data_IF_496250356680
#
_entry.id   IF_496250356680
#
_cell.length_a   1.000
_cell.length_b   1.000
_cell.length_c   1.000
_cell.angle_alpha   90.00
_cell.angle_beta   90.00
_cell.angle_gamma   90.00
#
_symmetry.space_group_name_H-M   'P 1'
#
loop_
_entity.id
_entity.type
_entity.pdbx_description
1 polymer ?
#
# COMPACT_ATOMS: atom_id res chain seq x y z
N UNK A 1 5.04 15.86 15.17
CA UNK A 1 3.86 15.10 14.64
C UNK A 1 3.60 15.08 13.69
N UNK A 2 3.11 16.35 13.12
CA UNK A 2 2.26 16.85 11.71
C UNK A 2 2.84 16.58 10.83
N UNK A 3 3.82 16.97 10.26
CA UNK A 3 4.78 17.08 9.08
C UNK A 3 4.87 15.89 8.66
N UNK A 4 5.14 14.38 9.81
CA UNK A 4 5.27 13.39 9.12
C UNK A 4 3.98 12.76 9.13
N UNK A 5 2.88 13.53 9.62
CA UNK A 5 1.26 12.65 9.57
C UNK A 5 1.16 13.62 7.74
N UNK A 6 1.86 14.59 7.21
CA UNK A 6 0.93 15.36 6.05
C UNK A 6 1.87 14.78 4.97
N UNK A 7 3.17 14.01 5.26
CA UNK A 7 4.27 13.12 4.34
C UNK A 7 3.66 12.01 4.07
N UNK A 8 2.82 11.10 5.09
CA UNK A 8 2.51 9.75 4.81
C UNK A 8 0.95 10.06 4.42
N UNK A 9 0.46 10.63 4.68
CA UNK A 9 -1.27 11.09 3.79
C UNK A 9 -1.08 11.40 2.54
N UNK A 10 -0.18 12.17 1.51
CA UNK A 10 0.07 12.35 0.59
C UNK A 10 0.63 10.89 -0.06
N UNK A 11 1.44 9.95 0.90
CA UNK A 11 1.91 8.69 0.22
C UNK A 11 1.29 7.83 -0.12
N UNK A 12 0.06 7.52 0.94
CA UNK A 12 -0.88 7.30 1.11
C UNK A 12 -1.96 7.55 -0.39
N UNK A 13 -2.00 8.42 -0.53
CA UNK A 13 -3.25 9.18 -1.51
C UNK A 13 -2.75 8.97 -2.78
N UNK A 14 -1.00 8.84 -3.06
CA UNK A 14 -0.54 9.05 -4.32
C UNK A 14 -0.55 7.35 -4.95
N UNK A 15 -0.05 6.86 -3.45
CA UNK A 15 -0.02 5.02 -4.07
C UNK A 15 -1.69 4.52 -4.01
N UNK A 16 -2.58 5.26 -3.78
CA UNK A 16 -4.21 5.21 -4.36
C UNK A 16 -4.11 5.28 -5.74
N UNK A 17 -3.44 6.65 -6.07
CA UNK A 17 -3.93 7.10 -7.62
C UNK A 17 -3.07 5.83 -8.42
N UNK A 18 -1.75 5.50 -8.15
CA UNK A 18 -1.04 4.35 -8.48
C UNK A 18 -2.11 3.15 -8.85
N UNK A 19 -2.22 2.67 -7.74
CA UNK A 19 -3.24 1.42 -7.91
C UNK A 19 -4.46 1.75 -9.10
N UNK A 20 -5.14 3.01 -9.28
CA UNK A 20 -6.51 3.10 -10.28
C UNK A 20 -5.36 3.00 -11.60
N UNK A 21 -4.16 3.73 -11.68
CA UNK A 21 -3.44 3.28 -13.07
C UNK A 21 -2.94 2.18 -13.37
N UNK A 22 -3.06 1.11 -12.50
CA UNK A 22 -1.94 0.09 -12.25
C UNK A 22 -3.17 -1.20 -13.66
N UNK A 23 -4.06 -0.77 -13.41
CA UNK A 23 -4.93 -1.65 -14.62
C UNK A 23 -4.87 -1.40 -15.80
N UNK A 24 -4.02 -0.15 -16.13
CA UNK A 24 -3.78 0.54 -17.26
C UNK A 24 -2.51 0.26 -18.01
N UNK A 25 -1.53 0.21 -16.98
CA UNK A 25 -0.14 -0.01 -17.42
C UNK A 25 0.35 -0.93 -17.38
N UNK A 26 -0.44 -1.90 -17.87
CA UNK A 26 0.00 -3.48 -17.83
C UNK A 26 0.72 -4.05 -19.10
N UNK A 27 2.00 -4.20 -18.99
CA UNK A 27 2.91 -4.81 -20.11
C UNK A 27 4.31 -5.41 -19.13
N UNK A 28 4.99 -6.01 -19.82
CA UNK A 28 5.89 -6.59 -19.44
C UNK A 28 7.15 -6.52 -18.29
N UNK A 29 6.99 -4.94 -17.56
CA UNK A 29 7.94 -4.40 -16.48
C UNK A 29 7.40 -4.93 -15.10
N UNK A 30 6.35 -5.74 -15.53
CA UNK A 30 5.59 -5.87 -14.06
C UNK A 30 5.98 -6.33 -12.91
N UNK A 31 7.26 -6.94 -12.63
CA UNK A 31 8.21 -7.11 -11.52
C UNK A 31 8.80 -5.81 -10.62
N UNK A 32 9.41 -4.94 -11.20
CA UNK A 32 9.69 -3.44 -10.79
C UNK A 32 8.68 -2.87 -10.19
N UNK A 33 7.33 -2.72 -10.96
CA UNK A 33 6.01 -1.99 -10.48
C UNK A 33 6.06 -3.19 -9.10
N UNK A 34 6.05 -3.84 -8.42
CA UNK A 34 5.26 -5.00 -8.26
C UNK A 34 6.38 -4.49 -6.14
N UNK A 35 7.64 -4.68 -7.04
CA UNK A 35 8.63 -4.11 -5.92
C UNK A 35 8.44 -2.81 -5.51
N UNK A 36 8.17 -1.57 -6.02
CA UNK A 36 8.16 -0.29 -5.69
C UNK A 36 6.55 0.07 -4.78
N UNK A 37 6.19 -0.90 -5.08
CA UNK A 37 4.58 -0.68 -4.66
C UNK A 37 4.49 -1.15 -3.27
N UNK A 38 5.42 -2.39 -2.99
CA UNK A 38 5.85 -2.98 -1.98
C UNK A 38 6.52 -1.78 -1.17
N UNK A 39 7.78 -1.31 -1.66
CA UNK A 39 8.81 -0.76 -0.78
C UNK A 39 7.67 0.99 -0.37
N UNK A 40 7.06 1.34 -1.17
CA UNK A 40 6.11 2.45 -0.74
C UNK A 40 4.98 2.03 0.38
N UNK A 41 4.14 0.72 0.48
CA UNK A 41 3.63 0.58 1.65
C UNK A 41 4.08 0.63 2.66
N UNK A 42 5.86 -0.54 2.49
CA UNK A 42 6.55 -0.60 3.74
C UNK A 42 6.89 0.56 4.72
N UNK A 43 7.17 1.92 3.62
CA UNK A 43 7.67 2.99 3.68
C UNK A 43 6.17 3.56 4.70
N UNK A 44 5.09 3.44 4.36
CA UNK A 44 4.28 4.18 4.68
C UNK A 44 3.44 3.22 5.75
N UNK A 45 3.81 1.95 6.34
CA UNK A 45 3.43 1.32 7.42
C UNK A 45 4.92 2.14 8.54
N UNK A 46 6.11 1.93 8.47
CA UNK A 46 7.21 2.58 9.03
C UNK A 46 6.90 3.83 9.96
N UNK A 47 6.23 4.80 8.96
CA UNK A 47 5.89 6.00 9.15
C UNK A 47 4.65 5.94 10.16
N UNK A 48 3.53 4.95 10.03
CA UNK A 48 2.58 4.59 11.08
C UNK A 48 2.85 4.42 12.41
N UNK A 49 3.39 3.72 12.11
CA UNK A 49 4.15 2.92 13.61
C UNK A 49 5.18 4.10 14.55
N UNK A 50 5.85 4.88 13.53
CA UNK A 50 6.53 6.10 13.84
C UNK A 50 5.49 6.90 14.69
N UNK A 51 4.21 7.80 13.94
CA UNK A 51 3.44 8.31 14.50
C UNK A 51 2.96 7.47 15.72
N UNK A 52 2.53 6.23 15.67
CA UNK A 52 2.56 5.85 16.89
C UNK A 52 2.86 6.14 17.90
N UNK A 53 4.31 5.83 17.87
CA UNK A 53 5.45 6.01 19.41
C UNK A 53 5.22 7.20 19.44
N UNK A 54 5.26 8.78 18.86
CA UNK A 54 4.79 9.88 18.84
C UNK A 54 3.22 10.46 19.44
N UNK A 55 2.26 9.62 19.19
CA UNK A 55 1.38 10.23 19.57
C UNK A 55 1.18 9.80 21.68
N UNK A 56 2.20 8.84 22.20
CA UNK A 56 2.56 8.91 23.19
C UNK A 56 3.10 10.23 23.86
N UNK A 57 3.80 10.98 22.91
CA UNK A 57 4.49 12.37 23.23
C UNK A 57 3.35 13.71 23.35
N UNK A 58 2.30 13.46 22.78
CA UNK A 58 1.68 14.55 22.54
C UNK A 58 0.38 14.85 24.03
N UNK A 59 0.26 15.92 23.91
CA UNK A 59 -0.82 16.45 25.15
C UNK A 59 -1.76 16.00 25.07
N UNK A 60 -3.04 15.51 26.27
CA UNK A 60 -3.85 14.16 26.05
C UNK A 60 -5.18 15.54 25.40
N UNK A 61 -5.32 16.59 25.05
CA UNK A 61 -5.96 17.42 24.46
C UNK A 61 -5.68 16.98 22.76
N UNK A 62 -4.70 16.83 22.27
CA UNK A 62 -4.79 16.78 21.58
C UNK A 62 -4.71 15.44 21.09
N UNK A 63 -4.31 14.30 21.75
CA UNK A 63 -4.25 13.08 21.61
C UNK A 63 -5.71 12.23 21.16
N UNK A 64 -6.19 12.62 21.46
CA UNK A 64 -7.83 12.30 20.62
C UNK A 64 -7.78 12.05 18.86
N UNK A 65 -7.17 13.52 18.92
CA UNK A 65 -7.71 13.46 17.40
C UNK A 65 -6.36 13.25 16.88
N UNK A 66 -5.24 13.26 17.20
CA UNK A 66 -4.21 12.64 16.12
C UNK A 66 -4.42 11.16 16.75
N UNK A 67 -4.59 10.34 17.53
CA UNK A 67 -5.71 8.71 17.29
C UNK A 67 -6.10 8.76 16.00
N UNK A 68 -7.37 9.68 16.46
CA UNK A 68 -8.46 9.06 15.17
C UNK A 68 -7.48 9.40 13.65
N UNK A 69 -6.55 10.56 13.18
CA UNK A 69 -5.90 10.26 12.60
C UNK A 69 -5.30 9.37 11.83
N UNK A 70 -4.44 8.97 12.83
CA UNK A 70 -3.34 8.00 12.60
C UNK A 70 -4.35 6.50 12.65
N UNK A 71 -5.49 6.14 13.51
CA UNK A 71 -6.23 5.27 12.84
C UNK A 71 -6.95 5.18 11.49
N UNK A 72 -7.47 6.71 10.59
CA UNK A 72 -7.46 6.17 9.23
C UNK A 72 -6.48 6.24 8.42
N UNK A 73 -5.27 6.97 8.95
CA UNK A 73 -3.78 6.19 7.59
C UNK A 73 -3.68 4.13 7.93
N UNK A 74 -3.96 4.10 8.99
CA UNK A 74 -3.43 2.61 9.21
C UNK A 74 -4.61 1.50 8.71
N UNK A 75 -6.30 2.31 8.46
CA UNK A 75 -7.14 2.04 7.76
C UNK A 75 -6.82 1.98 6.36
N UNK A 76 -6.22 2.95 5.90
CA UNK A 76 -6.03 3.19 5.04
C UNK A 76 -4.52 2.36 4.13
N UNK A 77 -3.67 1.93 5.11
CA UNK A 77 -2.94 1.42 4.58
C UNK A 77 -3.24 -0.28 4.34
N UNK A 78 -4.23 -0.78 5.29
CA UNK A 78 -4.46 -1.95 5.34
C UNK A 78 -5.50 -2.51 3.78
N UNK A 79 -6.26 -1.69 3.82
CA UNK A 79 -6.67 -1.24 1.86
C UNK A 79 -6.15 -1.51 0.86
N UNK A 80 -4.92 -0.62 0.87
CA UNK A 80 -4.33 -0.60 -0.39
C UNK A 80 -3.18 -1.95 -0.20
N UNK A 81 -2.86 -2.50 1.43
CA UNK A 81 -2.19 -3.59 1.42
C UNK A 81 -2.99 -5.22 0.39
N UNK A 82 -4.66 -4.85 0.91
CA UNK A 82 -5.44 -5.74 0.41
C UNK A 82 -5.54 -5.86 -0.92
N UNK A 83 -5.84 -4.55 -1.52
CA UNK A 83 -5.59 -4.43 -2.57
C UNK A 83 -4.29 -5.10 -4.12
N UNK A 84 -3.28 -4.27 -3.09
CA UNK A 84 -2.16 -4.82 -3.79
C UNK A 84 -2.13 -6.85 -3.34
N UNK A 85 -2.52 -7.56 -2.89
CA UNK A 85 -2.54 -9.09 -2.69
C UNK A 85 -3.24 -9.42 -3.65
N UNK A 86 -4.25 -8.62 -3.62
CA UNK A 86 -5.57 -9.49 -4.79
C UNK A 86 -5.23 -9.23 -5.89
N UNK A 87 -4.36 -8.07 -6.28
CA UNK A 87 -3.91 -7.52 -7.80
C UNK A 87 -2.71 -8.92 -7.94
N UNK A 88 -1.78 -9.09 -7.30
CA UNK A 88 -0.78 -10.22 -6.90
C UNK A 88 -1.00 -11.59 -7.58
N UNK A 89 -2.11 -11.43 -6.61
CA UNK A 89 -3.40 -13.38 -6.31
C UNK A 89 -3.38 -13.17 -8.10
N UNK A 90 -4.27 -12.36 -8.63
CA UNK A 90 -4.56 -12.62 -10.11
C UNK A 90 -3.81 -12.20 -11.17
N UNK A 91 -2.73 -12.08 -11.39
CA UNK A 91 -1.37 -11.99 -11.91
C UNK A 91 -0.50 -13.31 -11.82
N UNK A 92 -0.70 -13.90 -10.63
CA UNK A 92 -0.01 -15.30 -10.48
C UNK A 92 -1.21 -16.50 -11.02
N UNK A 93 -2.40 -16.24 -10.91
CA UNK A 93 -3.88 -17.14 -11.37
C UNK A 93 -3.05 -17.01 -13.15
N UNK A 94 -3.53 -16.01 -13.66
CA UNK A 94 -2.92 -15.84 -15.09
C UNK A 94 -1.84 -16.79 -15.42
N UNK A 95 -0.45 -15.75 -14.69
CA UNK A 95 0.65 -17.13 -15.05
C UNK A 95 0.86 -18.72 -15.41
N UNK A 96 0.01 -18.90 -13.91
CA UNK A 96 0.08 -20.06 -13.69
C UNK A 96 -1.07 -21.07 -15.29
N UNK A 97 -2.06 -20.54 -15.16
CA UNK A 97 -3.11 -21.02 -16.44
C UNK A 97 -2.09 -20.99 -17.79
N UNK A 98 -1.55 -19.71 -18.01
CA UNK A 98 -1.05 -19.89 -19.61
C UNK A 98 0.08 -21.18 -19.46
N UNK A 99 1.21 -21.16 -18.48
CA UNK A 99 2.09 -22.34 -17.98
C UNK A 99 1.44 -23.95 -18.66
N UNK A 100 0.24 -23.82 -17.73
CA UNK A 100 -0.32 -25.32 -18.00
C UNK A 100 -1.09 -25.47 -19.66
N UNK A 101 -1.66 -23.92 -20.05
CA UNK A 101 -2.14 -24.14 -21.55
C UNK A 101 -0.74 -24.93 -22.33
N UNK A 102 0.53 -24.15 -22.40
CA UNK A 102 1.08 -24.14 -22.89
C UNK A 102 1.83 -25.73 -23.04
N UNK A 103 1.71 -26.37 -21.82
CA UNK A 103 2.31 -28.29 -21.35
C UNK A 103 1.19 -28.51 -21.69
N UNK A 104 -0.07 -28.64 -22.18
CA UNK A 104 -0.92 -29.52 -22.14
C UNK A 104 -1.46 -29.68 -23.73
N UNK A 105 -0.38 -28.63 -24.84
CA UNK A 105 -0.31 -28.04 -26.20
C UNK A 105 1.19 -29.17 -26.88
N UNK A 106 1.64 -29.47 -26.16
CA UNK A 106 3.43 -29.90 -26.48
C UNK A 106 2.80 -31.61 -26.10
#
# INVERSE_FOLDING_TARGET
MEALYHQTNRMVLETQEYFHNLDRIVGDDSEQINKEIQDRLNSISKNCEKLSIMLFKEPLAKRHNTKLKLDQLKYDLQHLQAGFRSYQFAKQRKKQIEIGTRAVAQ
#
